data_IF_991293613154
#
_entry.id   IF_991293613154
#
_cell.length_a   1.000
_cell.length_b   1.000
_cell.length_c   1.000
_cell.angle_alpha   90.00
_cell.angle_beta   90.00
_cell.angle_gamma   90.00
#
_symmetry.space_group_name_H-M   'P 1'
#
loop_
_entity.id
_entity.type
_entity.pdbx_description
1 polymer ?
2 polymer ?
3 non-polymer ?
4 non-polymer ?
5 non-polymer ?
6 water ?
#
# COMPACT_ATOMS: atom_id res chain seq x y z
N UNK A 1 -7.86 7.88 -22.63
CA UNK A 1 -6.55 7.95 -21.91
C UNK A 1 -5.56 8.87 -22.62
N UNK A 2 -4.99 9.81 -21.85
CA UNK A 2 -3.98 10.74 -22.36
C UNK A 2 -2.72 9.99 -22.80
N UNK A 3 -2.51 8.78 -22.26
CA UNK A 3 -1.37 7.97 -22.67
C UNK A 3 -1.63 6.94 -23.78
N UNK A 4 -2.84 6.90 -24.32
CA UNK A 4 -3.20 5.89 -25.30
C UNK A 4 -2.38 5.89 -26.57
N UNK A 5 -1.82 7.04 -26.94
CA UNK A 5 -1.02 7.16 -28.15
C UNK A 5 0.45 6.81 -27.96
N UNK A 6 0.89 6.60 -26.71
CA UNK A 6 2.30 6.32 -26.44
C UNK A 6 2.54 4.83 -26.38
N UNK A 7 3.66 4.39 -26.97
CA UNK A 7 4.07 3.00 -26.90
C UNK A 7 4.22 2.53 -25.46
N UNK A 8 3.85 1.29 -25.21
CA UNK A 8 4.04 0.66 -23.89
C UNK A 8 5.50 0.82 -23.42
N UNK A 9 6.49 0.49 -24.26
CA UNK A 9 7.87 0.51 -23.84
C UNK A 9 8.29 1.93 -23.49
N UNK A 10 7.76 2.91 -24.24
CA UNK A 10 8.06 4.31 -23.99
C UNK A 10 7.49 4.79 -22.65
N UNK A 11 6.29 4.31 -22.32
CA UNK A 11 5.68 4.61 -21.04
C UNK A 11 6.51 4.08 -19.87
N UNK A 12 6.98 2.83 -20.00
CA UNK A 12 7.81 2.24 -18.97
C UNK A 12 9.12 3.02 -18.83
N UNK A 13 9.76 3.33 -19.96
CA UNK A 13 10.99 4.11 -19.93
C UNK A 13 10.77 5.46 -19.24
N UNK A 14 9.67 6.15 -19.60
CA UNK A 14 9.38 7.44 -19.01
C UNK A 14 9.04 7.33 -17.51
N UNK A 15 8.40 6.22 -17.10
CA UNK A 15 8.17 6.00 -15.68
C UNK A 15 9.52 5.94 -14.93
N UNK A 16 10.51 5.24 -15.52
CA UNK A 16 11.82 5.15 -14.90
C UNK A 16 12.51 6.52 -14.81
N UNK A 17 12.38 7.33 -15.87
CA UNK A 17 12.91 8.69 -15.87
C UNK A 17 12.22 9.56 -14.81
N UNK A 18 10.89 9.47 -14.73
CA UNK A 18 10.12 10.20 -13.76
C UNK A 18 10.55 9.84 -12.34
N UNK A 19 10.83 8.56 -12.10
CA UNK A 19 11.33 8.13 -10.79
C UNK A 19 12.66 8.84 -10.46
N UNK A 20 13.59 8.85 -11.41
CA UNK A 20 14.87 9.52 -11.23
C UNK A 20 14.72 11.00 -10.91
N UNK A 21 13.74 11.62 -11.56
CA UNK A 21 13.45 13.04 -11.41
C UNK A 21 12.54 13.36 -10.22
N UNK A 22 12.12 12.32 -9.50
CA UNK A 22 11.21 12.43 -8.34
C UNK A 22 9.90 13.10 -8.70
N UNK A 23 9.45 12.78 -9.92
CA UNK A 23 8.16 13.25 -10.50
C UNK A 23 7.14 12.13 -10.38
N UNK A 24 6.63 11.88 -9.18
CA UNK A 24 5.87 10.64 -8.92
C UNK A 24 4.46 10.71 -9.53
N UNK A 25 3.85 11.89 -9.65
CA UNK A 25 2.56 11.98 -10.32
C UNK A 25 2.70 11.62 -11.80
N UNK A 26 3.76 12.10 -12.45
CA UNK A 26 4.06 11.69 -13.81
C UNK A 26 4.31 10.18 -13.88
N UNK A 27 5.11 9.66 -12.94
CA UNK A 27 5.46 8.25 -12.92
C UNK A 27 4.17 7.41 -12.87
N UNK A 28 3.24 7.80 -11.99
CA UNK A 28 1.98 7.10 -11.85
C UNK A 28 1.14 7.15 -13.13
N UNK A 29 1.09 8.34 -13.76
CA UNK A 29 0.38 8.48 -15.01
C UNK A 29 0.94 7.61 -16.11
N UNK A 30 2.27 7.54 -16.20
CA UNK A 30 2.93 6.69 -17.19
C UNK A 30 2.61 5.22 -16.91
N UNK A 31 2.66 4.82 -15.64
CA UNK A 31 2.40 3.42 -15.31
C UNK A 31 0.92 3.04 -15.50
N UNK A 32 0.01 3.96 -15.20
CA UNK A 32 -1.41 3.76 -15.50
C UNK A 32 -1.59 3.53 -17.00
N UNK A 33 -0.93 4.36 -17.81
CA UNK A 33 -0.96 4.17 -19.25
C UNK A 33 -0.46 2.79 -19.66
N UNK A 34 0.65 2.36 -19.06
CA UNK A 34 1.20 1.05 -19.36
C UNK A 34 0.20 -0.06 -19.00
N UNK A 35 -0.39 0.02 -17.81
CA UNK A 35 -1.37 -1.00 -17.41
C UNK A 35 -2.52 -1.05 -18.42
N UNK A 36 -2.97 0.13 -18.85
CA UNK A 36 -4.13 0.21 -19.74
C UNK A 36 -3.86 -0.30 -21.16
N UNK A 37 -2.61 -0.62 -21.49
CA UNK A 37 -2.32 -1.36 -22.73
C UNK A 37 -2.89 -2.76 -22.74
N UNK A 38 -3.21 -3.30 -21.55
CA UNK A 38 -3.91 -4.56 -21.44
C UNK A 38 -3.05 -5.78 -21.26
N UNK A 39 -1.74 -5.62 -21.40
CA UNK A 39 -0.80 -6.72 -21.20
C UNK A 39 -0.51 -6.87 -19.70
N UNK A 40 -0.19 -8.09 -19.28
CA UNK A 40 0.28 -8.34 -17.93
C UNK A 40 1.61 -7.52 -17.68
N UNK A 41 1.88 -7.20 -16.41
CA UNK A 41 3.12 -6.51 -16.00
C UNK A 41 4.14 -7.51 -15.50
N UNK A 42 5.41 -7.23 -15.79
CA UNK A 42 6.51 -7.96 -15.22
C UNK A 42 6.75 -7.56 -13.76
N UNK A 43 7.66 -8.28 -13.09
CA UNK A 43 8.01 -7.95 -11.73
C UNK A 43 8.50 -6.52 -11.60
N UNK A 44 9.43 -6.14 -12.48
CA UNK A 44 9.98 -4.79 -12.42
C UNK A 44 8.88 -3.75 -12.65
N UNK A 45 7.98 -4.03 -13.60
CA UNK A 45 6.92 -3.10 -13.92
C UNK A 45 5.89 -2.96 -12.80
N UNK A 46 5.56 -4.08 -12.15
CA UNK A 46 4.70 -4.09 -10.94
C UNK A 46 5.34 -3.18 -9.89
N UNK A 47 6.66 -3.28 -9.71
CA UNK A 47 7.33 -2.45 -8.73
C UNK A 47 7.23 -0.97 -9.08
N UNK A 48 7.39 -0.65 -10.37
CA UNK A 48 7.26 0.73 -10.80
C UNK A 48 5.87 1.28 -10.50
N UNK A 49 4.84 0.48 -10.78
CA UNK A 49 3.47 0.89 -10.53
C UNK A 49 3.29 1.19 -9.04
N UNK A 50 3.76 0.27 -8.20
CA UNK A 50 3.64 0.41 -6.75
C UNK A 50 4.38 1.63 -6.22
N UNK A 51 5.64 1.78 -6.63
CA UNK A 51 6.43 2.93 -6.18
C UNK A 51 5.72 4.23 -6.52
N UNK A 52 5.26 4.33 -7.77
CA UNK A 52 4.63 5.57 -8.23
C UNK A 52 3.44 5.94 -7.36
N UNK A 53 2.49 5.02 -7.25
CA UNK A 53 1.23 5.31 -6.53
C UNK A 53 1.49 5.42 -5.03
N UNK A 54 2.43 4.66 -4.48
CA UNK A 54 2.71 4.79 -3.05
C UNK A 54 3.22 6.19 -2.72
N UNK A 55 4.08 6.74 -3.58
CA UNK A 55 4.56 8.07 -3.39
C UNK A 55 3.46 9.11 -3.51
N UNK A 56 2.59 8.96 -4.52
CA UNK A 56 1.50 9.92 -4.69
C UNK A 56 0.57 9.88 -3.47
N UNK A 57 0.09 8.68 -3.13
CA UNK A 57 -0.84 8.58 -2.02
C UNK A 57 -0.17 8.93 -0.70
N UNK A 58 1.15 8.68 -0.60
CA UNK A 58 1.88 9.00 0.60
C UNK A 58 1.91 10.48 0.87
N UNK A 59 2.11 11.28 -0.17
CA UNK A 59 2.02 12.72 -0.04
C UNK A 59 0.63 13.18 0.39
N UNK A 60 -0.40 12.55 -0.19
CA UNK A 60 -1.77 12.89 0.15
C UNK A 60 -2.09 12.53 1.61
N UNK A 61 -1.67 11.34 2.04
CA UNK A 61 -1.89 10.87 3.42
C UNK A 61 -1.21 11.82 4.39
N UNK A 62 0.05 12.19 4.11
CA UNK A 62 0.75 13.10 4.98
C UNK A 62 0.01 14.43 5.09
N UNK A 63 -0.43 14.97 3.96
CA UNK A 63 -1.15 16.24 3.93
C UNK A 63 -2.48 16.14 4.70
N UNK A 64 -3.19 15.03 4.46
CA UNK A 64 -4.48 14.83 5.12
C UNK A 64 -4.31 14.78 6.64
N UNK A 65 -3.25 14.13 7.10
CA UNK A 65 -3.00 14.03 8.54
C UNK A 65 -2.69 15.42 9.12
N UNK A 66 -1.92 16.24 8.41
CA UNK A 66 -1.64 17.59 8.89
C UNK A 66 -2.94 18.38 9.01
N UNK A 67 -3.76 18.35 7.95
CA UNK A 67 -5.00 19.10 7.91
C UNK A 67 -6.04 18.62 8.93
N UNK A 68 -6.15 17.31 9.07
CA UNK A 68 -7.03 16.70 10.05
C UNK A 68 -6.67 17.13 11.47
N UNK A 69 -5.37 17.17 11.76
CA UNK A 69 -4.88 17.58 13.06
C UNK A 69 -5.26 19.03 13.34
N UNK A 70 -5.04 19.90 12.35
CA UNK A 70 -5.39 21.32 12.50
C UNK A 70 -6.90 21.47 12.72
N UNK A 71 -7.68 20.72 11.94
CA UNK A 71 -9.14 20.74 12.02
C UNK A 71 -9.64 20.31 13.42
N UNK A 72 -9.08 19.22 13.94
CA UNK A 72 -9.47 18.70 15.24
C UNK A 72 -9.14 19.69 16.35
N UNK A 73 -7.96 20.30 16.27
CA UNK A 73 -7.54 21.36 17.20
C UNK A 73 -8.43 22.60 17.11
N UNK A 74 -8.84 22.94 15.88
CA UNK A 74 -9.74 24.04 15.60
C UNK A 74 -11.13 23.80 16.18
N UNK A 75 -11.59 22.55 16.10
CA UNK A 75 -12.90 22.12 16.62
C UNK A 75 -12.83 21.75 18.10
N UNK A 76 -12.42 22.72 18.93
CA UNK A 76 -12.36 22.57 20.38
C UNK A 76 -12.56 23.94 21.04
N UNK A 77 -12.67 23.94 22.37
CA UNK A 77 -12.82 25.17 23.16
C UNK A 77 -11.48 25.53 23.81
N UNK A 78 -10.76 26.47 23.19
CA UNK A 78 -9.45 26.92 23.65
C UNK A 78 -8.91 28.13 22.90
N UNK A 79 -8.79 27.99 21.58
CA UNK A 79 -8.26 29.04 20.70
C UNK A 79 -9.36 29.84 20.01
N UNK A 80 -9.83 29.34 18.86
CA UNK A 80 -10.84 30.01 18.03
C UNK A 80 -11.23 29.12 16.84
N UNK A 81 -12.53 29.10 16.52
CA UNK A 81 -13.06 28.41 15.35
C UNK A 81 -13.06 29.37 14.15
N UNK A 82 -12.15 29.11 13.20
CA UNK A 82 -11.91 30.01 12.05
C UNK A 82 -12.66 29.59 10.79
N UNK A 83 -13.99 29.50 10.90
CA UNK A 83 -14.86 29.26 9.75
C UNK A 83 -14.65 27.93 9.05
N UNK A 84 -15.18 27.76 7.82
CA UNK A 84 -15.19 26.47 7.14
C UNK A 84 -13.91 26.05 6.39
N UNK A 85 -12.89 26.90 6.36
CA UNK A 85 -11.76 26.71 5.42
C UNK A 85 -10.94 25.44 5.68
N UNK A 86 -10.64 25.14 6.95
CA UNK A 86 -9.84 23.96 7.25
C UNK A 86 -10.60 22.71 6.83
N UNK A 87 -11.88 22.64 7.18
CA UNK A 87 -12.73 21.48 6.80
C UNK A 87 -12.78 21.40 5.27
N UNK A 88 -13.02 22.51 4.59
CA UNK A 88 -13.15 22.48 3.14
C UNK A 88 -11.89 21.93 2.52
N UNK A 89 -10.73 22.38 2.99
CA UNK A 89 -9.45 22.03 2.34
C UNK A 89 -9.10 20.59 2.69
N UNK A 90 -9.34 20.17 3.93
CA UNK A 90 -9.16 18.76 4.33
C UNK A 90 -10.06 17.89 3.43
N UNK A 91 -11.30 18.30 3.21
CA UNK A 91 -12.21 17.55 2.36
C UNK A 91 -11.69 17.43 0.91
N UNK A 92 -11.12 18.52 0.38
CA UNK A 92 -10.56 18.53 -0.96
C UNK A 92 -9.44 17.50 -1.07
N UNK A 93 -8.52 17.53 -0.11
CA UNK A 93 -7.38 16.61 -0.14
C UNK A 93 -7.90 15.18 0.03
N UNK A 94 -8.86 14.99 0.94
CA UNK A 94 -9.49 13.69 1.16
C UNK A 94 -10.08 13.12 -0.11
N UNK A 95 -10.81 13.95 -0.83
CA UNK A 95 -11.46 13.53 -2.06
C UNK A 95 -10.42 13.15 -3.12
N UNK A 96 -9.33 13.92 -3.19
CA UNK A 96 -8.26 13.62 -4.13
C UNK A 96 -7.59 12.29 -3.78
N UNK A 97 -7.35 12.06 -2.48
CA UNK A 97 -6.81 10.82 -1.99
C UNK A 97 -7.72 9.64 -2.36
N UNK A 98 -9.02 9.81 -2.12
CA UNK A 98 -9.98 8.76 -2.42
C UNK A 98 -9.96 8.47 -3.91
N UNK A 99 -9.84 9.53 -4.71
CA UNK A 99 -9.74 9.36 -6.15
C UNK A 99 -8.54 8.54 -6.61
N UNK A 100 -7.37 8.80 -6.03
CA UNK A 100 -6.19 8.02 -6.32
C UNK A 100 -6.40 6.55 -5.94
N UNK A 101 -6.95 6.32 -4.75
CA UNK A 101 -7.23 4.96 -4.33
C UNK A 101 -8.19 4.27 -5.32
N UNK A 102 -9.26 4.97 -5.69
CA UNK A 102 -10.22 4.44 -6.65
C UNK A 102 -9.55 4.10 -7.99
N UNK A 103 -8.61 4.94 -8.41
CA UNK A 103 -7.87 4.70 -9.65
C UNK A 103 -7.07 3.40 -9.56
N UNK A 104 -6.33 3.24 -8.47
CA UNK A 104 -5.49 2.06 -8.30
C UNK A 104 -6.38 0.81 -8.21
N UNK A 105 -7.44 0.89 -7.39
CA UNK A 105 -8.36 -0.22 -7.24
C UNK A 105 -8.97 -0.58 -8.58
N UNK A 106 -9.28 0.45 -9.39
CA UNK A 106 -9.80 0.22 -10.72
C UNK A 106 -8.85 -0.55 -11.63
N UNK A 107 -7.57 -0.20 -11.60
CA UNK A 107 -6.59 -0.91 -12.39
C UNK A 107 -6.49 -2.37 -11.97
N UNK A 108 -6.55 -2.59 -10.64
CA UNK A 108 -6.47 -3.94 -10.10
C UNK A 108 -7.69 -4.77 -10.53
N UNK A 109 -8.86 -4.15 -10.49
CA UNK A 109 -10.10 -4.82 -10.85
C UNK A 109 -10.29 -4.98 -12.36
N UNK A 110 -9.64 -4.13 -13.15
CA UNK A 110 -9.83 -4.06 -14.60
C UNK A 110 -8.47 -3.86 -15.27
N UNK A 111 -7.67 -4.93 -15.38
CA UNK A 111 -8.00 -6.31 -15.10
C UNK A 111 -6.78 -7.05 -14.56
N UNK A 112 -5.95 -6.36 -13.76
CA UNK A 112 -4.69 -6.95 -13.32
C UNK A 112 -4.87 -8.24 -12.52
N UNK A 113 -5.76 -8.22 -11.53
CA UNK A 113 -5.91 -9.34 -10.64
C UNK A 113 -6.43 -10.56 -11.42
N UNK A 114 -7.48 -10.39 -12.23
CA UNK A 114 -8.07 -11.56 -12.87
C UNK A 114 -7.12 -12.25 -13.84
N UNK A 115 -6.15 -11.51 -14.39
CA UNK A 115 -5.17 -12.10 -15.31
C UNK A 115 -3.92 -12.65 -14.65
N UNK A 116 -3.79 -12.35 -13.34
CA UNK A 116 -2.62 -12.74 -12.58
C UNK A 116 -2.78 -14.17 -12.04
N UNK A 117 -2.06 -15.10 -12.67
CA UNK A 117 -2.14 -16.52 -12.33
C UNK A 117 -0.96 -17.09 -11.55
N UNK A 118 0.16 -16.38 -11.56
CA UNK A 118 1.31 -16.83 -10.80
C UNK A 118 1.17 -16.28 -9.40
N UNK A 119 1.72 -17.01 -8.43
CA UNK A 119 1.65 -16.57 -7.05
C UNK A 119 2.22 -15.17 -6.83
N UNK A 120 3.41 -14.90 -7.39
CA UNK A 120 4.04 -13.60 -7.15
C UNK A 120 3.18 -12.44 -7.66
N UNK A 121 2.60 -12.59 -8.84
CA UNK A 121 1.79 -11.53 -9.38
C UNK A 121 0.50 -11.37 -8.59
N UNK A 122 -0.18 -12.49 -8.38
CA UNK A 122 -1.51 -12.45 -7.73
C UNK A 122 -1.37 -11.92 -6.31
N UNK A 123 -0.39 -12.41 -5.54
CA UNK A 123 -0.22 -11.93 -4.17
C UNK A 123 0.13 -10.44 -4.15
N UNK A 124 1.01 -10.03 -5.07
CA UNK A 124 1.39 -8.64 -5.16
C UNK A 124 0.14 -7.75 -5.33
N UNK A 125 -0.71 -8.11 -6.29
CA UNK A 125 -1.88 -7.28 -6.62
C UNK A 125 -2.93 -7.33 -5.50
N UNK A 126 -3.11 -8.50 -4.88
CA UNK A 126 -4.04 -8.59 -3.77
C UNK A 126 -3.58 -7.79 -2.56
N UNK A 127 -2.27 -7.79 -2.30
CA UNK A 127 -1.68 -6.94 -1.28
C UNK A 127 -1.97 -5.46 -1.60
N UNK A 128 -1.74 -5.06 -2.85
CA UNK A 128 -2.02 -3.68 -3.27
C UNK A 128 -3.49 -3.34 -3.01
N UNK A 129 -4.39 -4.27 -3.36
CA UNK A 129 -5.81 -4.06 -3.16
C UNK A 129 -6.10 -3.80 -1.66
N UNK A 130 -5.54 -4.63 -0.80
CA UNK A 130 -5.65 -4.43 0.63
C UNK A 130 -5.13 -3.07 1.06
N UNK A 131 -3.96 -2.70 0.55
CA UNK A 131 -3.33 -1.44 0.92
C UNK A 131 -4.22 -0.25 0.58
N UNK A 132 -4.76 -0.22 -0.63
CA UNK A 132 -5.53 0.98 -1.07
C UNK A 132 -6.91 0.99 -0.42
N UNK A 133 -7.52 -0.15 -0.10
CA UNK A 133 -8.70 -0.13 0.79
C UNK A 133 -8.29 0.36 2.19
N UNK A 134 -7.10 -0.02 2.68
CA UNK A 134 -6.63 0.45 4.00
C UNK A 134 -6.50 1.98 3.96
N UNK A 135 -5.97 2.55 2.89
CA UNK A 135 -5.83 4.02 2.80
C UNK A 135 -7.22 4.67 2.78
N UNK A 136 -8.19 4.05 2.09
CA UNK A 136 -9.56 4.55 2.17
C UNK A 136 -10.10 4.49 3.60
N UNK A 137 -9.76 3.41 4.31
CA UNK A 137 -10.21 3.22 5.68
C UNK A 137 -9.69 4.30 6.62
N UNK A 138 -8.46 4.75 6.38
CA UNK A 138 -7.82 5.75 7.22
C UNK A 138 -8.62 7.04 7.30
N UNK A 139 -9.40 7.33 6.25
CA UNK A 139 -10.16 8.58 6.15
C UNK A 139 -11.67 8.38 6.19
N UNK A 140 -12.12 7.12 6.27
CA UNK A 140 -13.54 6.81 6.22
C UNK A 140 -14.20 7.06 7.56
N UNK A 141 -15.42 7.62 7.51
CA UNK A 141 -16.23 7.90 8.70
C UNK A 141 -17.71 7.56 8.54
N UNK A 142 -18.16 7.36 7.29
CA UNK A 142 -19.57 7.22 6.98
C UNK A 142 -20.10 5.80 7.05
N UNK A 143 -21.19 5.56 6.32
CA UNK A 143 -21.94 4.30 6.30
C UNK A 143 -21.12 3.10 5.85
N UNK A 144 -20.05 3.35 5.08
CA UNK A 144 -19.27 2.31 4.44
C UNK A 144 -17.92 2.02 5.11
N UNK A 145 -17.62 2.65 6.25
CA UNK A 145 -16.35 2.40 6.92
C UNK A 145 -16.12 0.91 7.20
N UNK A 146 -17.16 0.26 7.74
CA UNK A 146 -17.09 -1.17 8.02
C UNK A 146 -16.80 -1.95 6.77
N UNK A 147 -17.52 -1.65 5.68
CA UNK A 147 -17.41 -2.40 4.40
C UNK A 147 -16.02 -2.16 3.83
N UNK A 148 -15.49 -0.93 3.94
CA UNK A 148 -14.15 -0.64 3.42
C UNK A 148 -13.10 -1.48 4.16
N UNK A 149 -13.22 -1.51 5.49
CA UNK A 149 -12.36 -2.32 6.33
C UNK A 149 -12.44 -3.79 5.96
N UNK A 150 -13.65 -4.29 5.74
CA UNK A 150 -13.79 -5.69 5.38
C UNK A 150 -13.19 -6.01 4.01
N UNK A 151 -13.28 -5.06 3.08
CA UNK A 151 -12.71 -5.23 1.76
C UNK A 151 -11.19 -5.34 1.84
N UNK A 152 -10.56 -4.48 2.65
CA UNK A 152 -9.14 -4.57 2.87
C UNK A 152 -8.78 -5.93 3.48
N UNK A 153 -9.48 -6.30 4.55
CA UNK A 153 -9.25 -7.59 5.24
C UNK A 153 -9.36 -8.75 4.23
N UNK A 154 -10.41 -8.76 3.42
CA UNK A 154 -10.66 -9.87 2.49
C UNK A 154 -9.54 -9.98 1.45
N UNK A 155 -9.08 -8.83 0.92
CA UNK A 155 -7.99 -8.85 -0.04
C UNK A 155 -6.71 -9.38 0.60
N UNK A 156 -6.36 -8.85 1.77
CA UNK A 156 -5.17 -9.29 2.50
C UNK A 156 -5.27 -10.79 2.81
N UNK A 157 -6.44 -11.26 3.23
CA UNK A 157 -6.59 -12.66 3.61
C UNK A 157 -6.41 -13.59 2.42
N UNK A 158 -6.97 -13.20 1.26
CA UNK A 158 -6.81 -14.02 0.06
C UNK A 158 -5.33 -14.08 -0.31
N UNK A 159 -4.65 -12.94 -0.22
CA UNK A 159 -3.23 -12.87 -0.50
C UNK A 159 -2.44 -13.77 0.44
N UNK A 160 -2.79 -13.73 1.74
CA UNK A 160 -2.12 -14.54 2.74
C UNK A 160 -2.29 -16.01 2.42
N UNK A 161 -3.52 -16.40 2.06
CA UNK A 161 -3.81 -17.81 1.82
C UNK A 161 -2.94 -18.34 0.67
N UNK A 162 -2.85 -17.57 -0.42
CA UNK A 162 -2.04 -17.95 -1.56
C UNK A 162 -0.56 -17.97 -1.16
N UNK A 163 -0.12 -16.94 -0.43
CA UNK A 163 1.31 -16.81 -0.11
C UNK A 163 1.79 -17.99 0.76
N UNK A 164 0.96 -18.44 1.69
CA UNK A 164 1.32 -19.54 2.58
C UNK A 164 1.40 -20.88 1.84
N UNK A 165 0.62 -21.02 0.77
CA UNK A 165 0.59 -22.24 -0.05
C UNK A 165 1.72 -22.30 -1.07
N UNK A 166 2.09 -21.14 -1.62
CA UNK A 166 2.89 -21.06 -2.83
C UNK A 166 4.28 -20.44 -2.72
N UNK A 167 4.55 -19.74 -1.61
CA UNK A 167 5.81 -19.02 -1.43
C UNK A 167 6.51 -19.43 -0.15
N UNK A 168 7.86 -19.44 -0.15
CA UNK A 168 8.60 -19.67 1.09
C UNK A 168 8.37 -18.52 2.06
N UNK A 169 8.53 -18.77 3.37
CA UNK A 169 8.29 -17.74 4.40
C UNK A 169 9.23 -16.53 4.33
N UNK A 170 10.34 -16.64 3.58
CA UNK A 170 11.25 -15.52 3.39
C UNK A 170 10.97 -14.71 2.13
N UNK A 171 10.02 -15.13 1.30
CA UNK A 171 9.78 -14.42 0.05
C UNK A 171 9.41 -12.97 0.37
N UNK A 172 10.08 -11.96 -0.24
CA UNK A 172 9.82 -10.56 0.13
C UNK A 172 8.38 -10.12 -0.08
N UNK A 173 7.69 -10.68 -1.09
CA UNK A 173 6.29 -10.32 -1.29
C UNK A 173 5.45 -10.84 -0.13
N UNK A 174 5.67 -12.10 0.24
CA UNK A 174 4.99 -12.70 1.40
C UNK A 174 5.28 -11.89 2.68
N UNK A 175 6.53 -11.49 2.88
CA UNK A 175 6.90 -10.73 4.06
C UNK A 175 6.23 -9.35 4.09
N UNK A 176 6.26 -8.64 2.95
CA UNK A 176 5.67 -7.33 2.91
C UNK A 176 4.17 -7.34 3.07
N UNK A 177 3.53 -8.37 2.50
CA UNK A 177 2.12 -8.59 2.71
C UNK A 177 1.81 -8.75 4.20
N UNK A 178 2.54 -9.64 4.87
CA UNK A 178 2.30 -9.89 6.29
C UNK A 178 2.56 -8.63 7.11
N UNK A 179 3.62 -7.90 6.78
CA UNK A 179 3.89 -6.62 7.43
C UNK A 179 2.66 -5.72 7.31
N UNK A 180 2.19 -5.49 6.08
CA UNK A 180 1.08 -4.57 5.88
C UNK A 180 -0.21 -5.04 6.52
N UNK A 181 -0.48 -6.36 6.46
CA UNK A 181 -1.68 -6.89 7.09
C UNK A 181 -1.60 -6.68 8.60
N UNK A 182 -0.41 -6.84 9.18
CA UNK A 182 -0.25 -6.60 10.60
C UNK A 182 -0.51 -5.13 10.95
N UNK A 183 -0.06 -4.21 10.09
CA UNK A 183 -0.38 -2.78 10.27
C UNK A 183 -1.88 -2.54 10.19
N UNK A 184 -2.55 -3.18 9.22
CA UNK A 184 -3.99 -3.13 9.12
C UNK A 184 -4.64 -3.53 10.45
N UNK A 185 -4.20 -4.66 11.01
CA UNK A 185 -4.83 -5.14 12.23
C UNK A 185 -4.67 -4.14 13.36
N UNK A 186 -3.47 -3.56 13.48
CA UNK A 186 -3.14 -2.66 14.60
C UNK A 186 -3.82 -1.29 14.43
N UNK A 187 -3.68 -0.70 13.24
CA UNK A 187 -4.04 0.70 13.03
C UNK A 187 -5.49 0.88 12.60
N UNK A 188 -6.05 -0.12 11.91
CA UNK A 188 -7.37 0.02 11.30
C UNK A 188 -8.44 -0.82 11.98
N UNK A 189 -8.12 -2.10 12.24
CA UNK A 189 -9.11 -3.06 12.74
C UNK A 189 -9.22 -3.11 14.25
N UNK A 190 -8.40 -2.31 14.95
CA UNK A 190 -8.41 -2.27 16.40
C UNK A 190 -8.16 -3.66 16.99
N UNK A 191 -7.21 -4.37 16.38
CA UNK A 191 -6.89 -5.74 16.76
C UNK A 191 -5.40 -5.87 17.01
N UNK A 192 -4.85 -5.18 18.04
CA UNK A 192 -3.41 -5.18 18.24
C UNK A 192 -2.86 -6.58 18.55
N UNK A 193 -3.64 -7.43 19.21
CA UNK A 193 -3.13 -8.77 19.52
C UNK A 193 -2.96 -9.59 18.23
N UNK A 194 -3.90 -9.45 17.29
CA UNK A 194 -3.78 -10.10 15.99
C UNK A 194 -2.56 -9.57 15.24
N UNK A 195 -2.34 -8.25 15.31
CA UNK A 195 -1.19 -7.63 14.68
C UNK A 195 0.12 -8.21 15.21
N UNK A 196 0.23 -8.26 16.54
CA UNK A 196 1.42 -8.75 17.20
C UNK A 196 1.67 -10.23 16.87
N UNK A 197 0.61 -11.05 16.95
CA UNK A 197 0.74 -12.47 16.65
C UNK A 197 1.19 -12.70 15.21
N UNK A 198 0.58 -11.98 14.26
CA UNK A 198 0.97 -12.12 12.86
C UNK A 198 2.42 -11.71 12.66
N UNK A 199 2.81 -10.55 13.22
CA UNK A 199 4.17 -10.10 13.03
C UNK A 199 5.20 -11.07 13.62
N UNK A 200 4.92 -11.60 14.82
CA UNK A 200 5.83 -12.51 15.50
C UNK A 200 5.95 -13.83 14.73
N UNK A 201 4.82 -14.42 14.34
CA UNK A 201 4.84 -15.68 13.61
C UNK A 201 5.56 -15.51 12.26
N UNK A 202 5.30 -14.39 11.57
CA UNK A 202 5.93 -14.11 10.30
C UNK A 202 7.45 -14.01 10.47
N UNK A 203 7.88 -13.26 11.49
CA UNK A 203 9.30 -13.07 11.74
C UNK A 203 9.97 -14.40 12.02
N UNK A 204 9.37 -15.19 12.91
CA UNK A 204 9.97 -16.44 13.34
C UNK A 204 10.07 -17.46 12.22
N UNK A 205 9.04 -17.54 11.38
CA UNK A 205 9.03 -18.51 10.30
C UNK A 205 10.03 -18.11 9.23
N UNK A 206 10.21 -16.81 9.02
CA UNK A 206 11.24 -16.32 8.12
C UNK A 206 12.65 -16.61 8.65
N UNK A 207 12.86 -16.33 9.93
CA UNK A 207 14.17 -16.58 10.56
C UNK A 207 14.63 -18.00 10.27
N UNK A 208 13.71 -18.95 10.43
CA UNK A 208 14.01 -20.38 10.29
C UNK A 208 14.33 -20.81 8.86
N UNK A 209 14.01 -19.97 7.89
CA UNK A 209 14.22 -20.28 6.47
C UNK A 209 15.37 -19.49 5.85
N UNK A 210 15.96 -18.57 6.61
CA UNK A 210 17.05 -17.74 6.09
C UNK A 210 18.24 -18.54 5.60
N UNK A 211 18.47 -19.70 6.20
CA UNK A 211 19.61 -20.55 5.86
C UNK A 211 19.60 -21.01 4.40
N UNK A 212 18.43 -20.95 3.75
CA UNK A 212 18.25 -21.41 2.39
C UNK A 212 18.64 -20.37 1.35
N UNK A 213 18.89 -19.13 1.79
CA UNK A 213 19.01 -17.98 0.90
C UNK A 213 20.43 -17.65 0.50
N UNK A 214 20.57 -17.11 -0.71
CA UNK A 214 21.78 -16.47 -1.14
C UNK A 214 21.98 -15.19 -0.35
N UNK A 215 23.20 -14.63 -0.44
CA UNK A 215 23.53 -13.38 0.21
C UNK A 215 22.54 -12.27 -0.17
N UNK A 216 22.23 -12.16 -1.47
CA UNK A 216 21.37 -11.09 -1.92
C UNK A 216 19.94 -11.28 -1.46
N UNK A 217 19.43 -12.52 -1.52
CA UNK A 217 18.06 -12.80 -1.06
C UNK A 217 17.97 -12.60 0.45
N UNK A 218 19.03 -12.97 1.17
CA UNK A 218 19.11 -12.75 2.63
C UNK A 218 18.94 -11.26 2.95
N UNK A 219 19.62 -10.40 2.20
CA UNK A 219 19.49 -8.96 2.39
C UNK A 219 18.04 -8.53 2.19
N UNK A 220 17.42 -8.98 1.08
CA UNK A 220 16.05 -8.62 0.75
C UNK A 220 15.10 -8.99 1.90
N UNK A 221 15.19 -10.23 2.37
CA UNK A 221 14.29 -10.74 3.40
C UNK A 221 14.51 -10.09 4.76
N UNK A 222 15.78 -9.97 5.17
CA UNK A 222 16.06 -9.43 6.48
C UNK A 222 15.71 -7.96 6.60
N UNK A 223 15.80 -7.21 5.49
CA UNK A 223 15.37 -5.81 5.52
C UNK A 223 13.89 -5.67 5.90
N UNK A 224 13.04 -6.55 5.36
CA UNK A 224 11.61 -6.51 5.72
C UNK A 224 11.39 -7.04 7.15
N UNK A 225 12.12 -8.09 7.52
CA UNK A 225 12.06 -8.62 8.88
C UNK A 225 12.38 -7.56 9.92
N UNK A 226 13.32 -6.67 9.61
CA UNK A 226 13.62 -5.58 10.51
C UNK A 226 12.40 -4.72 10.80
N UNK A 227 11.58 -4.49 9.77
CA UNK A 227 10.37 -3.68 9.92
C UNK A 227 9.33 -4.35 10.81
N UNK A 228 9.20 -5.67 10.68
CA UNK A 228 8.37 -6.44 11.58
C UNK A 228 8.81 -6.24 13.02
N UNK A 229 10.13 -6.34 13.23
CA UNK A 229 10.74 -6.19 14.58
C UNK A 229 10.49 -4.75 15.09
N UNK A 230 10.67 -3.74 14.24
CA UNK A 230 10.45 -2.35 14.64
C UNK A 230 9.01 -2.18 15.13
N UNK A 231 8.04 -2.72 14.39
CA UNK A 231 6.64 -2.63 14.81
C UNK A 231 6.40 -3.38 16.11
N UNK A 232 6.95 -4.58 16.23
CA UNK A 232 6.76 -5.31 17.48
C UNK A 232 7.29 -4.53 18.68
N UNK A 233 8.42 -3.85 18.51
CA UNK A 233 9.00 -3.02 19.55
C UNK A 233 8.10 -1.84 19.94
N UNK A 234 7.44 -1.26 18.93
CA UNK A 234 6.52 -0.15 19.11
C UNK A 234 5.25 -0.62 19.81
N UNK A 235 4.79 -1.82 19.47
CA UNK A 235 3.50 -2.34 19.89
C UNK A 235 3.50 -3.02 21.25
N UNK A 236 4.69 -3.38 21.74
CA UNK A 236 4.85 -4.13 22.98
C UNK A 236 5.82 -3.42 23.91
N UNK B 1 3.36 7.53 17.68
CA UNK B 1 4.11 7.09 16.46
C UNK B 1 3.36 5.99 15.71
N UNK B 2 3.31 6.13 14.39
CA UNK B 2 2.53 5.22 13.51
C UNK B 2 3.38 4.00 13.14
N UNK B 3 2.71 2.89 12.92
CA UNK B 3 3.35 1.66 12.49
C UNK B 3 3.98 1.84 11.12
N UNK B 4 5.03 1.05 10.85
CA UNK B 4 5.73 1.06 9.58
C UNK B 4 5.18 -0.01 8.67
N UNK B 5 4.79 0.41 7.46
CA UNK B 5 4.38 -0.52 6.38
C UNK B 5 5.53 -0.69 5.39
N UNK B 6 5.32 -1.51 4.36
CA UNK B 6 6.39 -1.87 3.46
C UNK B 6 6.78 -0.59 2.72
N UNK B 7 8.06 -0.21 2.71
CA UNK B 7 8.47 1.01 2.00
C UNK B 7 8.68 0.76 0.50
N UNK B 8 8.91 1.84 -0.25
CA UNK B 8 9.28 1.77 -1.65
C UNK B 8 10.68 1.28 -1.89
N UNK B 9 11.61 1.79 -1.06
CA UNK B 9 13.05 1.48 -1.11
C UNK B 9 13.56 1.37 0.32
X LIG C 1 -10.55 24.08 -0.68
X LIG D 1 -15.27 13.32 2.63
X LIG E 1 -11.47 33.50 21.95
X LIG F 1 2.58 -0.81 -29.53
X LIG G 1 7.73 -9.17 -8.11
X LIG G 1 8.66 -10.15 -8.79
X LIG G 1 9.07 -3.63 -1.80
X LIG G 1 9.10 -6.68 -5.80
X LIG G 1 8.82 -5.30 -5.21
X LIG G 1 10.82 -5.43 -2.18
X LIG G 1 10.48 -4.05 -1.56
X LIG G 1 7.94 -4.47 -1.76
X LIG G 1 6.75 -4.04 -2.34
X LIG G 1 5.63 -4.84 -2.34
X LIG G 1 5.69 -6.07 -1.75
X LIG G 1 6.85 -6.53 -1.14
X LIG G 1 7.97 -5.73 -1.15
X LIG G 1 11.45 -2.94 -2.03
X LIG G 1 11.76 -2.09 -0.80
X LIG G 1 10.95 -2.67 0.35
X LIG G 1 10.73 -4.10 -0.05
X LIG G 1 10.85 -7.01 -4.04
X LIG G 1 6.49 -9.01 -8.38
X LIG G 1 8.43 -8.46 -7.24
X LIG G 1 7.92 -7.31 -6.50
X LIG G 1 10.05 -4.74 -4.52
X LIG G 1 10.58 -5.67 -3.49
X LIG G 1 11.31 -6.29 -1.46
X LIG G 1 4.29 -7.11 -1.74
X LIG G 1 9.60 -7.59 -4.68
#
# INVERSE_FOLDING_TARGET
GAMGSMERASLIQKAKLAEQAERYEDMAAFMKGAVEKGEELSCEERNLLSVAYKNVVGGQRAAWRVLSSIEQKSNEEGSEEKGPEVREYREKVETELQGVCDTVLGLLDSHLIKEAGDAESRVFYLKMKGDYYRYLAEVATGDDKKRIIDSARSAYQEAMDISKKEMPPTNPIRLGLALNFSVFHYEIANSPEEAISLAKTTFDEAMADLHTLSEDSYKDSTLIMQLLRDNLTLWT
QRSTSTPNV
CL CL
MG MG
MG MG
MG MG
O5I C1 C2 N3 C4 C5 C7 C8 C9 C10 C11 C12 C13 C14 C15 C16 C17 C18 C19 O1 N1 C3 C6 N2 O2 CL2 C20
#
